data_IF_189574411021
#
_entry.id   IF_189574411021
#
_cell.length_a   1.000
_cell.length_b   1.000
_cell.length_c   1.000
_cell.angle_alpha   90.00
_cell.angle_beta   90.00
_cell.angle_gamma   90.00
#
_symmetry.space_group_name_H-M   'P 1'
#
loop_
_entity.id
_entity.type
_entity.pdbx_description
1 polymer ?
#
# COMPACT_ATOMS: atom_id res chain seq x y z
N UNK A 1 35.10 -17.63 34.93
CA UNK A 1 34.06 -16.36 34.27
C UNK A 1 33.80 -16.49 32.58
N UNK A 2 32.29 -16.97 32.64
CA UNK A 2 32.37 -17.56 31.04
C UNK A 2 31.20 -15.73 30.93
N UNK A 3 31.84 -15.40 29.67
CA UNK A 3 30.99 -14.19 28.86
C UNK A 3 30.17 -14.86 28.00
N UNK A 4 28.75 -14.96 28.60
CA UNK A 4 27.34 -15.38 27.66
C UNK A 4 27.54 -14.22 26.31
N UNK A 5 27.74 -14.12 25.12
CA UNK A 5 27.67 -13.65 24.19
C UNK A 5 26.08 -13.86 23.26
N UNK A 6 25.18 -12.57 24.57
CA UNK A 6 23.51 -12.64 23.55
C UNK A 6 23.57 -12.42 22.03
N UNK A 7 23.86 -13.56 21.19
CA UNK A 7 23.26 -12.91 20.11
C UNK A 7 22.39 -12.14 19.53
N UNK A 8 21.99 -11.13 19.54
CA UNK A 8 21.13 -10.77 19.62
C UNK A 8 20.77 -11.03 17.89
N UNK A 9 19.88 -12.26 17.36
CA UNK A 9 19.37 -12.41 16.35
C UNK A 9 18.44 -11.37 15.91
N UNK A 10 18.81 -10.24 14.97
CA UNK A 10 18.00 -9.18 14.88
C UNK A 10 17.25 -9.98 13.85
N UNK A 11 15.84 -10.02 14.07
CA UNK A 11 14.86 -10.68 13.01
C UNK A 11 14.68 -9.35 11.99
N UNK A 12 14.71 -9.80 10.56
CA UNK A 12 14.78 -8.63 9.49
C UNK A 12 13.31 -8.07 9.67
N UNK A 13 12.83 -6.85 10.24
CA UNK A 13 11.79 -6.05 10.58
C UNK A 13 10.71 -6.77 9.10
N UNK A 14 9.70 -7.42 9.34
CA UNK A 14 8.67 -7.59 8.16
C UNK A 14 8.79 -5.85 6.82
N UNK A 15 8.96 -5.85 5.70
CA UNK A 15 9.05 -5.02 5.10
C UNK A 15 7.85 -5.72 4.06
N UNK A 16 6.73 -4.45 3.84
CA UNK A 16 5.94 -5.11 2.68
C UNK A 16 6.15 -5.23 1.39
N UNK A 17 5.72 -5.92 0.19
CA UNK A 17 5.80 -7.00 -0.47
C UNK A 17 7.69 -6.82 -0.67
N UNK A 18 8.42 -6.45 -0.09
CA UNK A 18 9.86 -6.48 -0.18
C UNK A 18 10.56 -5.38 -1.05
N UNK A 19 11.39 -5.09 -1.56
CA UNK A 19 12.01 -4.05 -2.17
C UNK A 19 11.64 -4.21 -3.93
N UNK A 20 11.39 -5.06 -4.21
CA UNK A 20 11.34 -5.84 -5.77
C UNK A 20 9.78 -5.84 -5.67
N UNK A 21 8.86 -6.24 -4.80
CA UNK A 21 7.21 -6.24 -5.00
C UNK A 21 6.76 -5.04 -5.01
N UNK A 22 7.23 -3.60 -4.33
CA UNK A 22 6.97 -2.45 -4.06
C UNK A 22 6.87 -1.68 -5.79
N UNK A 23 8.53 -2.31 -6.14
CA UNK A 23 8.91 -1.60 -7.72
C UNK A 23 8.20 -1.64 -8.70
N UNK A 24 8.02 -3.18 -8.60
CA UNK A 24 7.48 -3.81 -10.00
C UNK A 24 5.64 -2.90 -9.63
N UNK A 25 5.36 -3.01 -8.78
CA UNK A 25 3.95 -2.18 -8.65
C UNK A 25 3.93 -1.06 -9.20
N UNK A 26 4.80 0.19 -8.71
CA UNK A 26 4.89 1.28 -9.21
C UNK A 26 4.91 1.48 -10.44
N UNK A 27 6.07 0.54 -10.98
CA UNK A 27 6.50 0.73 -12.20
C UNK A 27 5.67 0.10 -13.53
N UNK A 28 4.75 -0.86 -12.92
CA UNK A 28 3.65 -1.25 -13.57
C UNK A 28 2.35 -0.15 -13.67
N UNK A 29 2.41 0.02 -12.58
CA UNK A 29 1.38 1.13 -12.31
C UNK A 29 1.39 2.85 -12.93
N UNK A 30 2.89 3.04 -13.26
CA UNK A 30 3.22 4.42 -13.85
C UNK A 30 3.23 4.18 -15.51
N UNK A 31 3.88 2.74 -15.46
CA UNK A 31 4.26 2.55 -17.31
C UNK A 31 2.85 1.97 -18.24
N UNK A 32 1.58 2.18 -17.32
CA UNK A 32 0.23 1.62 -17.79
C UNK A 32 -0.85 2.53 -17.33
N UNK A 33 -0.04 3.94 -17.17
CA UNK A 33 -1.30 5.40 -17.23
C UNK A 33 -1.88 5.19 -18.78
N UNK A 34 -3.01 6.14 -18.54
CA UNK A 34 -3.79 6.15 -19.75
C UNK A 34 -3.07 7.78 -20.61
N UNK A 35 -3.25 7.61 -21.87
CA UNK A 35 -2.95 8.84 -22.48
C UNK A 35 -3.61 10.37 -22.15
N UNK A 36 -4.29 10.29 -21.78
CA UNK A 36 -4.89 11.40 -21.02
C UNK A 36 -4.37 11.95 -19.35
N UNK A 37 -3.61 11.03 -18.97
CA UNK A 37 -2.78 11.22 -17.98
C UNK A 37 -1.82 12.39 -18.54
N UNK A 38 -1.11 13.95 -17.88
CA UNK A 38 -0.18 14.42 -18.20
C UNK A 38 1.49 13.68 -18.95
N UNK A 39 1.61 13.87 -19.84
CA UNK A 39 3.14 13.34 -20.38
C UNK A 39 3.90 13.25 -19.46
N UNK A 40 3.96 14.22 -18.07
CA UNK A 40 5.89 14.81 -17.37
C UNK A 40 5.34 12.87 -16.39
N UNK A 41 4.18 12.77 -15.86
CA UNK A 41 3.64 11.19 -15.35
C UNK A 41 3.87 10.57 -15.95
N UNK A 42 3.90 10.16 -17.34
CA UNK A 42 4.40 9.18 -18.20
C UNK A 42 5.54 8.98 -19.00
N UNK A 43 6.58 9.65 -18.14
CA UNK A 43 7.90 9.85 -18.86
C UNK A 43 8.93 8.80 -18.73
N UNK A 44 9.64 8.31 -19.47
CA UNK A 44 10.62 7.39 -18.86
C UNK A 44 10.97 7.45 -17.50
N UNK A 45 11.51 9.05 -17.13
CA UNK A 45 12.43 9.48 -16.09
C UNK A 45 11.44 9.55 -14.89
N UNK A 46 10.02 9.72 -15.03
CA UNK A 46 9.24 10.02 -13.95
C UNK A 46 8.64 8.42 -13.80
N UNK A 47 8.31 7.47 -14.92
CA UNK A 47 8.21 6.01 -14.57
C UNK A 47 9.42 4.92 -13.59
N UNK A 48 10.39 5.63 -13.98
CA UNK A 48 11.69 5.42 -13.10
C UNK A 48 12.15 5.98 -11.39
N UNK A 49 11.44 7.08 -10.87
CA UNK A 49 11.39 7.57 -10.25
C UNK A 49 10.12 6.93 -9.39
N UNK A 50 8.83 7.06 -9.90
CA UNK A 50 8.09 6.30 -9.06
C UNK A 50 7.84 4.78 -8.43
N UNK A 51 8.88 3.99 -9.71
CA UNK A 51 9.76 3.07 -9.12
C UNK A 51 10.22 3.02 -8.28
N UNK A 52 11.28 3.97 -8.48
CA UNK A 52 12.53 3.86 -7.06
C UNK A 52 11.39 4.50 -5.44
N UNK A 53 10.88 5.21 -6.20
CA UNK A 53 9.58 5.53 -4.51
C UNK A 53 8.75 4.72 -4.00
N UNK A 54 8.84 3.46 -4.31
CA UNK A 54 7.82 2.74 -4.25
C UNK A 54 8.65 2.20 -2.80
N UNK A 55 9.27 1.51 -2.48
CA UNK A 55 9.75 1.31 -0.97
C UNK A 55 10.23 2.42 -0.08
N UNK A 56 10.22 3.84 -0.50
CA UNK A 56 10.40 4.83 0.46
C UNK A 56 9.62 4.61 2.29
N UNK A 57 8.69 4.32 1.84
CA UNK A 57 8.21 4.53 3.63
C UNK A 57 8.84 3.48 4.34
N UNK A 58 9.17 2.37 3.62
CA UNK A 58 10.14 1.27 4.48
C UNK A 58 11.53 1.52 4.74
N UNK A 59 12.20 2.61 4.49
CA UNK A 59 12.79 3.34 4.68
C UNK A 59 12.69 4.31 5.99
N UNK A 60 11.56 4.95 5.79
CA UNK A 60 11.11 5.34 7.50
C UNK A 60 11.25 5.25 8.65
N UNK A 61 11.12 3.53 8.33
CA UNK A 61 10.99 2.84 9.38
C UNK A 61 12.28 2.45 9.92
N UNK A 62 13.17 3.38 9.75
CA UNK A 62 14.54 3.00 10.64
C UNK A 62 14.80 2.84 11.66
N UNK A 63 15.13 2.04 12.49
CA UNK A 63 15.49 2.59 13.79
C UNK A 63 16.33 3.82 14.25
N UNK A 64 16.88 4.35 13.25
CA UNK A 64 17.99 5.17 13.67
C UNK A 64 16.91 6.68 13.94
N UNK A 65 15.62 6.44 13.20
CA UNK A 65 15.24 7.45 13.24
C UNK A 65 13.58 7.40 13.93
N UNK A 66 13.72 7.36 15.10
CA UNK A 66 12.70 6.24 16.35
C UNK A 66 11.48 7.70 16.10
N UNK A 67 11.37 8.31 16.09
CA UNK A 67 10.09 9.20 16.09
C UNK A 67 9.51 8.97 14.54
N UNK A 68 9.80 8.74 13.84
CA UNK A 68 9.94 8.77 12.11
C UNK A 68 9.07 7.21 11.99
N UNK A 69 9.65 6.16 12.72
CA UNK A 69 9.53 4.93 12.55
C UNK A 69 8.34 4.70 13.55
N UNK A 70 8.40 5.33 14.58
CA UNK A 70 6.85 5.23 15.59
C UNK A 70 5.92 6.03 14.52
N UNK A 71 5.40 7.20 13.50
CA UNK A 71 4.76 7.33 13.05
C UNK A 71 4.24 6.76 12.15
N UNK A 72 5.16 6.25 11.40
CA UNK A 72 5.11 5.45 9.72
C UNK A 72 5.15 4.34 10.20
N UNK A 73 4.75 2.52 11.38
CA UNK A 73 4.93 1.93 11.47
C UNK A 73 3.45 1.63 11.40
N UNK A 74 2.58 2.38 11.81
CA UNK A 74 1.02 2.03 11.81
C UNK A 74 0.03 2.26 10.36
N UNK A 75 0.87 3.35 9.23
CA UNK A 75 0.33 3.36 8.48
C UNK A 75 0.67 2.58 7.26
N UNK A 76 1.32 1.62 7.31
CA UNK A 76 1.45 -0.19 6.69
C UNK A 76 0.45 -0.89 6.44
N UNK A 77 -0.54 -0.88 7.86
CA UNK A 77 -1.33 -2.33 7.55
C UNK A 77 -2.48 -1.64 8.25
N UNK A 78 -3.38 -2.24 8.10
CA UNK A 78 -4.99 -2.19 9.16
C UNK A 78 -5.51 -3.43 9.41
N UNK A 79 -5.69 -3.97 11.14
CA UNK A 79 -6.10 -5.43 11.39
C UNK A 79 -7.63 -5.17 11.25
N UNK A 80 -8.11 -5.60 10.51
CA UNK A 80 -10.12 -5.35 10.24
C UNK A 80 -10.46 -6.25 11.32
N UNK A 81 -10.24 -7.27 11.91
CA UNK A 81 -10.44 -7.52 12.76
C UNK A 81 -10.99 -6.98 14.23
N UNK A 82 -10.20 -6.10 15.00
CA UNK A 82 -10.36 -5.21 15.82
C UNK A 82 -10.87 -4.00 15.27
N UNK A 83 -10.75 -3.68 14.31
CA UNK A 83 -11.16 -1.97 13.11
C UNK A 83 -12.77 -2.52 13.56
N UNK A 84 -13.17 -3.28 12.97
CA UNK A 84 -14.57 -3.70 12.37
C UNK A 84 -15.31 -4.01 13.97
N UNK A 85 -14.58 -3.88 14.88
CA UNK A 85 -15.29 -4.39 16.45
C UNK A 85 -15.64 -3.11 17.07
N UNK A 86 -15.32 -2.05 16.90
CA UNK A 86 -15.48 -0.71 17.04
C UNK A 86 -16.58 -0.53 16.01
N UNK A 87 -16.95 -0.59 14.93
CA UNK A 87 -18.05 0.09 13.96
C UNK A 87 -17.74 0.40 12.81
N UNK A 88 -18.56 0.90 12.15
CA UNK A 88 -17.88 2.11 10.60
C UNK A 88 -16.90 2.65 10.85
N UNK A 89 -15.83 2.80 9.95
CA UNK A 89 -14.41 3.06 9.91
C UNK A 89 -14.94 4.25 9.37
N UNK A 90 -14.74 5.75 10.16
CA UNK A 90 -14.56 7.39 9.90
C UNK A 90 -13.78 7.60 8.82
N UNK A 91 -14.35 8.82 8.35
CA UNK A 91 -13.36 9.09 7.33
C UNK A 91 -12.43 9.69 7.77
N UNK A 92 -12.84 10.77 8.71
CA UNK A 92 -11.35 11.17 9.59
C UNK A 92 -10.68 10.57 10.37
N UNK A 93 -9.35 10.63 9.95
CA UNK A 93 -8.24 9.87 11.01
C UNK A 93 -8.11 9.72 12.48
N UNK A 94 -8.38 11.44 12.70
CA UNK A 94 -9.01 11.68 14.28
C UNK A 94 -10.52 11.14 14.82
N UNK A 95 -11.03 10.97 14.68
CA UNK A 95 -12.12 10.41 14.72
C UNK A 95 -12.28 8.79 15.28
N UNK A 96 -11.44 8.18 13.83
CA UNK A 96 -10.87 6.74 14.24
C UNK A 96 -10.14 6.61 15.69
N UNK A 97 -8.97 7.46 15.74
CA UNK A 97 -8.21 7.02 16.81
C UNK A 97 -8.77 7.65 17.91
N UNK A 98 -9.96 8.60 17.98
CA UNK A 98 -10.52 8.79 19.09
C UNK A 98 -11.18 8.03 19.79
N UNK A 99 -11.65 6.92 18.94
CA UNK A 99 -12.74 5.78 19.12
C UNK A 99 -11.79 4.40 19.50
N UNK A 100 -10.89 4.00 19.07
CA UNK A 100 -9.85 3.41 19.44
C UNK A 100 -9.66 3.62 21.01
N UNK A 101 -9.31 4.71 21.21
CA UNK A 101 -8.33 5.27 22.52
C UNK A 101 -10.08 5.20 23.70
N UNK A 102 -11.15 5.22 23.36
CA UNK A 102 -11.99 5.46 23.85
C UNK A 102 -12.87 3.87 24.30
N UNK A 103 -12.33 3.09 23.49
CA UNK A 103 -12.28 1.60 23.71
C UNK A 103 -11.01 1.17 24.46
N UNK A 104 -9.89 2.03 24.63
CA UNK A 104 -9.28 1.37 25.76
C UNK A 104 -7.74 0.80 24.89
N UNK A 105 -8.00 1.03 23.31
CA UNK A 105 -6.72 0.29 22.63
C UNK A 105 -5.62 1.47 21.86
N UNK A 106 -5.18 0.90 21.19
CA UNK A 106 -3.92 2.04 20.78
C UNK A 106 -4.22 2.27 19.67
N UNK A 107 -4.03 2.91 18.45
CA UNK A 107 -4.48 3.01 17.51
C UNK A 107 -2.83 2.44 16.24
N UNK A 108 -1.66 2.57 17.06
CA UNK A 108 -0.60 2.15 16.50
C UNK A 108 -0.71 0.56 16.16
N UNK A 109 -1.20 0.00 16.92
CA UNK A 109 -1.77 -1.45 17.03
C UNK A 109 -3.17 -1.82 16.13
N UNK A 110 -3.67 -1.34 15.74
CA UNK A 110 -4.60 -1.62 14.72
C UNK A 110 -4.60 -1.08 13.50
N UNK A 111 -3.80 -0.30 12.94
CA UNK A 111 -3.34 0.23 11.49
C UNK A 111 -4.23 1.35 11.66
N UNK A 112 -2.93 2.48 10.56
CA UNK A 112 -3.83 3.42 10.24
C UNK A 112 -3.98 3.46 8.47
N UNK A 113 -3.24 2.96 7.84
CA UNK A 113 -3.35 3.06 6.27
C UNK A 113 -4.20 3.16 5.58
N UNK A 114 -5.68 3.26 5.68
CA UNK A 114 -6.51 3.78 4.96
C UNK A 114 -6.42 5.07 5.01
N UNK A 115 -6.42 5.72 6.04
CA UNK A 115 -6.14 6.96 6.34
C UNK A 115 -4.84 7.84 5.42
N UNK A 116 -3.85 7.08 5.73
CA UNK A 116 -3.05 7.54 5.00
C UNK A 116 -2.70 7.88 3.45
N UNK A 117 -3.16 6.26 2.89
CA UNK A 117 -3.13 6.29 1.61
C UNK A 117 -4.06 7.21 1.11
N UNK A 118 -4.92 7.42 1.40
CA UNK A 118 -6.35 8.54 1.06
C UNK A 118 -5.45 9.87 1.34
N UNK A 119 -4.97 10.25 2.64
CA UNK A 119 -4.52 11.31 2.60
C UNK A 119 -3.03 11.57 1.81
N UNK A 120 -2.64 10.67 1.07
CA UNK A 120 -1.36 11.29 -0.17
C UNK A 120 -1.98 11.37 -1.73
N UNK A 121 -3.15 10.24 -1.44
CA UNK A 121 -3.91 10.44 -3.15
C UNK A 121 -4.28 11.97 -3.03
N UNK A 122 -4.59 12.71 -1.95
CA UNK A 122 -5.25 14.12 -1.59
C UNK A 122 -4.20 14.85 -1.99
N UNK A 123 -3.18 14.60 -1.64
CA UNK A 123 -1.67 15.24 -1.96
C UNK A 123 -1.86 15.29 -2.98
N UNK A 124 -1.44 14.42 -3.76
CA UNK A 124 -1.35 14.30 -5.47
C UNK A 124 -2.60 15.06 -6.12
N UNK A 125 -3.95 14.36 -6.36
CA UNK A 125 -4.88 15.36 -6.64
C UNK A 125 -4.44 17.04 -6.70
N UNK A 126 -4.20 17.26 -4.97
CA UNK A 126 -3.92 18.70 -5.03
C UNK A 126 -2.87 19.80 -5.74
N UNK A 127 -1.87 18.48 -6.35
CA UNK A 127 -1.08 18.84 -6.90
C UNK A 127 -0.83 18.91 -8.33
N UNK A 128 -2.26 17.81 -8.74
CA UNK A 128 -2.36 17.77 -10.15
C UNK A 128 -3.47 19.00 -10.49
N UNK A 129 -3.99 19.93 -9.49
CA UNK A 129 -4.82 20.90 -9.18
C UNK A 129 -4.00 22.25 -10.08
N UNK A 130 -2.73 21.87 -8.96
CA UNK A 130 -1.79 23.23 -9.36
C UNK A 130 -1.21 23.06 -10.47
N UNK A 131 -0.43 22.42 -10.93
CA UNK A 131 0.04 22.18 -12.32
C UNK A 131 -1.36 22.41 -13.20
N UNK A 132 -2.43 22.00 -13.27
CA UNK A 132 -3.49 22.70 -14.37
C UNK A 132 -3.76 24.38 -14.12
N UNK A 133 -3.46 24.86 -12.92
CA UNK A 133 -3.09 25.78 -12.71
C UNK A 133 -2.19 27.12 -13.26
N UNK A 134 -1.20 26.33 -13.44
CA UNK A 134 0.21 26.83 -13.68
C UNK A 134 0.03 26.77 -15.01
N UNK A 135 0.06 25.35 -15.49
CA UNK A 135 -0.28 25.27 -16.83
C UNK A 135 -0.70 26.21 -17.76
N UNK A 136 -2.16 26.11 -17.49
CA UNK A 136 -3.61 27.10 -18.03
C UNK A 136 -2.72 28.64 -18.01
N UNK A 137 -2.19 29.31 -17.03
CA UNK A 137 -1.40 30.67 -16.55
C UNK A 137 0.18 30.41 -17.50
N UNK A 138 0.65 29.51 -18.35
CA UNK A 138 1.96 29.54 -18.66
C UNK A 138 2.89 29.99 -18.09
N UNK A 139 3.16 29.18 -16.70
CA UNK A 139 3.82 29.62 -15.64
C UNK A 139 4.68 28.32 -15.57
N UNK A 140 5.83 28.50 -14.89
CA UNK A 140 6.80 27.14 -14.45
C UNK A 140 6.66 25.73 -13.72
N UNK A 141 5.81 24.83 -14.42
CA UNK A 141 5.31 23.71 -13.78
C UNK A 141 6.24 22.74 -12.96
N UNK A 142 7.77 22.97 -12.81
CA UNK A 142 8.77 21.82 -12.56
C UNK A 142 8.68 22.02 -11.37
N UNK A 143 8.77 22.78 -10.26
CA UNK A 143 8.44 22.34 -9.05
C UNK A 143 7.37 21.29 -8.60
N UNK A 144 6.02 21.35 -9.20
CA UNK A 144 5.04 20.79 -8.61
C UNK A 144 4.95 19.80 -9.80
N UNK A 145 5.33 19.28 -10.62
CA UNK A 145 5.50 18.04 -11.35
C UNK A 145 6.31 17.38 -10.56
N UNK A 146 7.13 17.69 -10.23
CA UNK A 146 8.18 16.75 -8.96
C UNK A 146 7.63 16.45 -7.79
N UNK A 147 6.75 16.99 -7.47
CA UNK A 147 6.27 16.85 -6.30
C UNK A 147 4.63 15.69 -6.76
N UNK A 148 3.72 15.66 -7.47
CA UNK A 148 3.13 15.03 -8.38
C UNK A 148 4.03 13.55 -8.15
N UNK A 149 5.22 13.50 -8.97
CA UNK A 149 5.52 12.18 -9.33
C UNK A 149 5.93 11.56 -7.62
N UNK A 150 6.41 12.21 -6.56
CA UNK A 150 6.82 11.88 -5.37
C UNK A 150 5.74 11.28 -4.41
N UNK A 151 4.23 12.27 -4.84
CA UNK A 151 2.94 11.62 -4.40
C UNK A 151 2.65 10.23 -4.81
N UNK A 152 2.94 10.41 -5.94
CA UNK A 152 2.69 9.04 -7.14
C UNK A 152 3.13 8.09 -6.54
N UNK A 153 4.93 7.64 -6.19
CA UNK A 153 5.64 6.91 -5.68
C UNK A 153 5.32 6.65 -4.38
N UNK A 154 5.17 7.76 -3.32
CA UNK A 154 4.80 7.04 -1.74
C UNK A 154 3.45 6.55 -1.94
N UNK A 155 2.29 7.20 -2.50
CA UNK A 155 1.27 6.34 -2.58
C UNK A 155 0.89 5.05 -2.60
N UNK A 156 1.86 4.42 -4.13
CA UNK A 156 1.99 3.16 -4.35
C UNK A 156 2.48 2.37 -3.46
N UNK A 157 3.36 2.72 -2.49
CA UNK A 157 3.85 1.80 -1.26
C UNK A 157 2.67 1.18 -0.40
N UNK A 158 1.51 2.38 0.02
CA UNK A 158 0.65 1.40 0.68
C UNK A 158 -0.25 0.93 -0.13
N UNK A 159 -0.68 1.55 -1.46
CA UNK A 159 -1.61 0.87 -2.33
C UNK A 159 -1.20 -0.75 -2.37
N UNK A 160 0.29 -0.92 -2.68
CA UNK A 160 0.86 -2.47 -2.41
C UNK A 160 0.93 -3.07 -1.37
N UNK A 161 1.32 -2.32 -0.19
CA UNK A 161 0.98 -3.36 0.93
C UNK A 161 -0.60 -3.63 1.17
N UNK A 162 -1.60 -2.79 0.62
CA UNK A 162 -3.15 -2.96 1.00
C UNK A 162 -3.29 -3.76 0.17
N UNK A 163 -2.83 -4.54 -0.93
CA UNK A 163 -2.97 -5.83 -1.98
C UNK A 163 -2.24 -6.98 -1.28
N UNK A 164 -1.71 -7.04 -0.19
CA UNK A 164 -1.28 -8.04 0.26
C UNK A 164 -2.04 -8.63 1.58
N UNK A 165 -2.83 -9.95 1.82
CA UNK A 165 -3.07 -10.15 2.62
C UNK A 165 -3.19 -9.86 4.03
N UNK A 166 -1.74 -10.16 4.63
CA UNK A 166 -1.37 -10.11 5.76
C UNK A 166 -1.30 -8.70 5.78
N UNK A 167 -1.18 -7.59 5.44
CA UNK A 167 -1.56 -6.61 5.88
C UNK A 167 -2.66 -5.82 6.21
N UNK A 168 -3.74 -6.96 6.25
CA UNK A 168 -5.02 -6.68 6.43
C UNK A 168 -5.86 -7.00 7.90
N UNK A 169 -5.07 -8.30 8.51
CA UNK A 169 -5.44 -9.10 9.36
C UNK A 169 -4.57 -8.98 11.07
N UNK A 170 -5.15 -9.53 11.96
CA UNK A 170 -4.09 -9.56 13.29
C UNK A 170 -3.62 -10.90 12.75
N UNK A 171 -3.97 -11.85 12.24
CA UNK A 171 -3.10 -12.64 11.80
C UNK A 171 -2.09 -12.66 10.91
N UNK A 172 -1.03 -11.46 10.65
CA UNK A 172 -0.32 -11.13 9.67
C UNK A 172 1.65 -11.84 9.93
N UNK A 173 1.51 -12.79 10.68
CA UNK A 173 2.54 -13.45 10.97
C UNK A 173 2.60 -14.48 11.66
N UNK A 174 1.75 -15.32 11.41
CA UNK A 174 1.23 -16.95 11.93
C UNK A 174 -0.04 -16.09 12.40
N UNK A 175 -0.61 -17.76 12.63
CA UNK A 175 -2.19 -18.19 12.65
C UNK A 175 -2.56 -17.22 14.72
N UNK A 176 -3.57 -16.84 14.99
CA UNK A 176 -3.66 -16.19 16.28
C UNK A 176 -5.29 -16.52 16.68
N UNK A 177 -5.14 -17.57 17.91
CA UNK A 177 -6.55 -17.94 18.52
C UNK A 177 -6.62 -19.08 18.13
N UNK A 178 -7.91 -19.79 17.84
CA UNK A 178 -8.37 -20.87 17.62
C UNK A 178 -8.02 -21.29 16.04
N UNK A 179 -7.10 -22.26 16.26
CA UNK A 179 -6.79 -23.32 14.79
C UNK A 179 -7.19 -24.31 14.19
N UNK A 180 -8.50 -24.70 13.73
CA UNK A 180 -8.81 -25.59 13.39
C UNK A 180 -8.02 -26.20 12.23
N UNK A 181 -7.98 -25.50 11.39
CA UNK A 181 -7.28 -25.70 10.07
C UNK A 181 -5.70 -25.89 9.92
N UNK A 182 -5.18 -25.59 11.45
CA UNK A 182 -3.51 -26.11 11.94
C UNK A 182 -2.99 -25.43 10.85
N UNK A 183 -2.97 -23.50 10.52
CA UNK A 183 -2.41 -23.23 9.90
C UNK A 183 -1.10 -22.77 10.74
N UNK A 184 -0.09 -22.18 10.28
CA UNK A 184 1.46 -22.15 11.16
C UNK A 184 1.54 -21.25 12.15
N UNK A 185 1.80 -20.89 13.03
CA UNK A 185 2.29 -19.77 13.80
C UNK A 185 3.12 -20.05 14.10
N UNK A 186 4.34 -20.36 12.95
CA UNK A 186 5.40 -19.39 12.71
C UNK A 186 5.56 -18.00 12.52
N UNK A 187 6.39 -17.04 12.79
CA UNK A 187 6.54 -15.95 12.52
C UNK A 187 7.74 -15.75 11.31
N UNK A 188 7.24 -16.69 10.38
CA UNK A 188 8.17 -16.65 9.24
C UNK A 188 7.41 -16.31 7.93
N UNK A 189 5.87 -16.17 7.85
CA UNK A 189 5.05 -16.40 7.00
C UNK A 189 4.90 -14.85 6.08
N UNK A 190 5.30 -13.91 6.63
CA UNK A 190 4.94 -12.47 5.94
C UNK A 190 6.39 -12.30 5.08
N UNK A 191 7.50 -12.44 5.93
CA UNK A 191 8.82 -12.12 5.05
C UNK A 191 8.69 -13.24 4.14
N UNK A 192 8.55 -14.40 4.48
CA UNK A 192 8.85 -16.05 3.52
C UNK A 192 7.84 -15.47 2.17
N UNK A 193 6.85 -14.81 2.36
CA UNK A 193 5.97 -14.63 1.22
C UNK A 193 6.40 -13.30 0.82
N UNK A 194 6.60 -12.37 0.92
CA UNK A 194 6.71 -10.67 0.53
C UNK A 194 8.30 -10.78 0.05
N UNK A 195 9.03 -11.11 0.85
CA UNK A 195 10.64 -11.32 0.32
C UNK A 195 10.84 -12.04 -0.76
N UNK A 196 11.67 -13.04 -0.49
CA UNK A 196 12.51 -14.01 -0.73
C UNK A 196 11.45 -14.85 -2.11
N UNK A 197 10.44 -15.10 -1.71
CA UNK A 197 9.71 -15.89 -2.84
C UNK A 197 8.92 -14.96 -3.75
N UNK A 198 8.69 -13.85 -3.72
CA UNK A 198 8.62 -12.62 -5.02
C UNK A 198 9.68 -12.25 -5.45
N UNK A 199 10.61 -11.73 -4.80
CA UNK A 199 11.89 -11.79 -5.33
C UNK A 199 12.48 -12.68 -6.37
N UNK A 200 12.18 -14.14 -5.78
CA UNK A 200 12.68 -15.14 -6.51
C UNK A 200 12.25 -15.69 -7.85
N UNK A 201 10.61 -15.41 -7.66
CA UNK A 201 9.83 -16.00 -8.89
C UNK A 201 8.79 -15.69 -9.57
N UNK A 202 8.76 -14.07 -9.01
CA UNK A 202 7.22 -13.11 -10.28
C UNK A 202 8.67 -12.30 -10.59
N UNK A 203 7.77 -11.80 -12.01
CA UNK A 203 8.48 -10.71 -12.98
C UNK A 203 7.02 -10.52 -13.45
N UNK A 204 7.45 -9.08 -14.24
CA UNK A 204 6.61 -8.39 -14.83
C UNK A 204 5.60 -8.34 -15.99
N UNK A 205 6.21 -9.26 -16.61
CA UNK A 205 5.05 -9.68 -17.84
C UNK A 205 3.74 -10.66 -17.54
N UNK A 206 4.15 -11.72 -16.08
CA UNK A 206 3.27 -12.48 -15.73
C UNK A 206 2.24 -11.48 -14.86
N UNK A 207 2.35 -10.73 -14.11
CA UNK A 207 1.84 -9.34 -13.27
C UNK A 207 1.01 -8.40 -14.00
N UNK A 208 1.68 -8.27 -15.41
CA UNK A 208 0.92 -6.97 -16.34
C UNK A 208 -0.22 -8.37 -17.15
N UNK A 209 0.12 -9.45 -17.56
CA UNK A 209 -0.99 -9.86 -17.77
C UNK A 209 -1.99 -10.20 -17.19
N UNK A 210 -2.24 -9.70 -15.65
CA UNK A 210 -3.06 -9.79 -14.87
C UNK A 210 -3.41 -8.31 -14.52
N UNK A 211 -3.28 -7.38 -14.87
CA UNK A 211 -3.67 -5.86 -14.53
C UNK A 211 -5.41 -5.74 -15.10
N UNK A 212 -5.89 -5.14 -14.70
CA UNK A 212 -7.44 -4.69 -15.30
C UNK A 212 -6.98 -3.80 -16.23
N UNK A 213 -8.06 -3.51 -17.16
CA UNK A 213 -8.54 -2.00 -17.75
C UNK A 213 -8.36 -1.01 -17.25
N UNK A 214 -7.76 0.13 -17.53
CA UNK A 214 -7.43 1.65 -16.57
C UNK A 214 -9.39 1.92 -16.81
N UNK A 215 -9.33 2.31 -15.18
CA UNK A 215 -10.45 3.19 -14.84
C UNK A 215 -10.29 4.20 -14.22
N UNK A 216 -11.25 5.01 -14.03
CA UNK A 216 -11.42 6.31 -12.99
C UNK A 216 -12.20 5.69 -11.55
N UNK A 217 -12.29 5.64 -10.62
CA UNK A 217 -13.01 4.95 -9.32
C UNK A 217 -14.02 5.76 -9.35
N UNK A 218 -15.40 6.07 -8.90
CA UNK A 218 -16.34 6.64 -9.02
C UNK A 218 -16.52 6.37 -7.32
N UNK A 219 -17.16 7.52 -6.57
CA UNK A 219 -17.47 7.45 -5.14
C UNK A 219 -16.75 8.37 -4.56
N UNK A 220 -16.64 8.05 -3.63
CA UNK A 220 -15.78 8.69 -2.18
C UNK A 220 -14.58 7.62 -2.25
N UNK A 221 -13.19 8.23 -2.24
CA UNK A 221 -12.20 7.62 -2.48
C UNK A 221 -11.93 6.41 -1.22
N UNK A 222 -11.83 7.25 -0.17
CA UNK A 222 -11.89 6.58 1.73
C UNK A 222 -12.59 4.66 1.42
N UNK A 223 -13.98 5.69 0.90
CA UNK A 223 -14.65 4.49 0.54
C UNK A 223 -14.52 2.71 -0.02
N UNK A 224 -14.06 3.79 -1.17
CA UNK A 224 -13.54 2.39 -2.42
C UNK A 224 -12.29 1.64 -1.83
N UNK A 225 -10.88 2.91 -1.17
CA UNK A 225 -10.22 2.46 -0.95
C UNK A 225 -10.28 1.26 0.37
N UNK A 226 -11.57 1.48 1.66
CA UNK A 226 -11.90 0.45 2.57
C UNK A 226 -12.01 -0.71 1.70
N UNK A 227 -12.90 -0.58 0.67
CA UNK A 227 -13.45 -1.73 0.25
C UNK A 227 -12.68 -2.74 -0.56
N UNK A 228 -11.60 -1.66 -1.09
CA UNK A 228 -10.34 -2.53 -1.45
C UNK A 228 -9.76 -3.93 -0.42
N UNK A 229 -9.52 -2.82 0.76
CA UNK A 229 -8.50 -3.74 1.80
C UNK A 229 -9.37 -5.05 2.13
N UNK A 230 -11.12 -4.65 2.17
CA UNK A 230 -11.79 -5.42 2.58
C UNK A 230 -11.69 -7.12 1.54
N UNK A 231 -11.60 -6.64 0.51
CA UNK A 231 -11.42 -7.29 -0.59
C UNK A 231 -10.49 -8.75 -0.60
N UNK A 232 -9.15 -7.74 0.02
CA UNK A 232 -7.92 -8.32 -0.02
C UNK A 232 -7.46 -9.57 1.15
N UNK A 233 -8.58 -8.26 2.68
CA UNK A 233 -8.54 -9.22 3.43
C UNK A 233 -9.34 -11.17 3.28
N UNK A 234 -10.04 -10.58 1.81
CA UNK A 234 -11.08 -12.23 1.81
C UNK A 234 -9.90 -13.34 1.07
N UNK A 235 -8.75 -13.17 1.28
CA UNK A 235 -7.48 -13.95 0.43
C UNK A 235 -6.64 -14.11 1.63
N UNK A 236 -6.65 -13.63 2.99
CA UNK A 236 -5.70 -14.33 4.05
C UNK A 236 -5.86 -15.58 4.40
N UNK A 237 -7.10 -16.55 4.49
CA UNK A 237 -7.15 -17.89 4.85
C UNK A 237 -6.70 -18.58 3.62
N UNK A 238 -6.59 -18.58 2.21
CA UNK A 238 -6.44 -18.81 0.93
C UNK A 238 -4.69 -18.44 1.02
N UNK A 239 -4.21 -17.83 1.64
CA UNK A 239 -2.55 -17.84 1.35
C UNK A 239 -1.94 -18.63 2.87
N UNK A 240 -2.68 -18.62 3.73
CA UNK A 240 -2.64 -19.80 4.42
C UNK A 240 -2.67 -21.13 4.07
N UNK A 241 -3.30 -21.52 3.28
CA UNK A 241 -3.59 -22.74 2.58
C UNK A 241 -2.31 -22.90 1.61
N UNK A 242 -2.14 -21.89 1.42
CA UNK A 242 -0.84 -22.29 0.43
C UNK A 242 0.67 -22.53 0.99
N UNK A 243 0.50 -21.57 2.36
CA UNK A 243 1.76 -21.90 2.86
C UNK A 243 1.60 -23.54 3.45
N UNK A 244 0.92 -23.88 4.08
CA UNK A 244 0.56 -24.97 4.36
C UNK A 244 1.24 -25.94 3.54
N UNK A 245 0.46 -25.98 2.34
CA UNK A 245 1.32 -26.73 0.92
C UNK A 245 2.84 -26.48 0.72
N UNK A 246 3.54 -25.61 1.40
CA UNK A 246 4.93 -25.70 0.78
C UNK A 246 4.54 -24.41 -0.26
N UNK A 247 3.73 -23.91 -0.50
CA UNK A 247 3.69 -22.99 -1.51
C UNK A 247 4.56 -21.38 -1.72
N UNK A 248 4.92 -21.34 -0.56
CA UNK A 248 6.29 -20.28 -0.80
C UNK A 248 7.70 -20.44 -0.27
N UNK A 249 8.04 -21.86 -0.47
CA UNK A 249 9.26 -22.28 -0.27
C UNK A 249 10.35 -22.69 -1.50
N UNK A 250 10.88 -21.97 -2.01
CA UNK A 250 11.49 -22.04 -3.28
C UNK A 250 11.09 -21.85 -3.87
N UNK A 251 10.95 -22.88 -4.92
CA UNK A 251 10.13 -22.37 -6.45
C UNK A 251 8.57 -22.05 -6.57
N UNK A 252 8.16 -22.26 -5.13
CA UNK A 252 6.37 -22.99 -5.03
C UNK A 252 5.90 -23.25 -5.56
N UNK A 253 4.59 -23.27 -5.92
CA UNK A 253 3.58 -24.12 -6.35
C UNK A 253 3.10 -22.99 -7.82
N UNK A 254 2.66 -23.71 -8.79
CA UNK A 254 1.81 -22.81 -9.73
C UNK A 254 1.03 -22.26 -9.53
N UNK A 255 -0.13 -22.42 -8.12
CA UNK A 255 -1.08 -21.63 -7.73
C UNK A 255 -0.48 -20.69 -6.75
N UNK A 256 0.91 -20.61 -6.05
CA UNK A 256 0.92 -19.88 -5.40
C UNK A 256 1.69 -18.71 -5.88
N UNK A 257 2.84 -18.88 -7.01
CA UNK A 257 3.30 -17.85 -7.75
C UNK A 257 1.82 -17.09 -8.41
N UNK A 258 0.53 -18.10 -9.23
CA UNK A 258 -0.47 -16.89 -9.74
C UNK A 258 -1.23 -16.33 -8.58
N UNK A 259 -1.12 -16.52 -7.23
CA UNK A 259 -2.00 -16.12 -6.42
C UNK A 259 -0.85 -14.75 -6.14
N UNK A 260 -0.01 -14.89 -5.94
CA UNK A 260 0.73 -14.03 -5.70
C UNK A 260 0.73 -13.16 -7.35
N UNK A 261 1.31 -13.08 -7.78
CA UNK A 261 1.46 -12.51 -9.13
C UNK A 261 -0.57 -11.47 -9.34
N UNK A 262 -1.17 -12.52 -8.92
CA UNK A 262 -2.75 -11.78 -8.83
C UNK A 262 -2.96 -10.62 -7.67
N UNK A 263 -2.05 -10.78 -6.21
CA UNK A 263 -1.98 -9.59 -5.35
C UNK A 263 -1.16 -8.57 -6.00
N UNK A 264 0.18 -8.74 -6.60
CA UNK A 264 0.48 -7.68 -7.04
C UNK A 264 0.09 -6.90 -8.47
N UNK A 265 -0.97 -7.67 -9.31
CA UNK A 265 -1.26 -6.94 -10.39
C UNK A 265 -2.16 -5.92 -9.69
N UNK A 266 -3.16 -6.40 -8.48
CA UNK A 266 -4.26 -5.81 -8.03
C UNK A 266 -3.48 -4.29 -6.92
N UNK A 267 -2.59 -4.75 -7.03
CA UNK A 267 -1.80 -3.46 -6.40
C UNK A 267 -1.64 -2.69 -7.21
N UNK A 268 -0.94 -2.66 -8.24
CA UNK A 268 -0.72 -1.92 -9.78
C UNK A 268 -1.76 -1.58 -10.75
N UNK A 269 -2.72 -2.31 -10.51
CA UNK A 269 -4.12 -1.88 -11.01
C UNK A 269 -4.48 -0.53 -10.45
N UNK A 270 -4.80 -0.98 -8.76
CA UNK A 270 -5.43 0.13 -8.22
C UNK A 270 -4.55 1.36 -7.89
N UNK A 271 -3.07 1.26 -8.41
CA UNK A 271 -2.47 2.63 -7.85
C UNK A 271 -2.69 3.28 -8.80
N UNK A 272 -2.42 2.60 -10.27
CA UNK A 272 -2.50 3.04 -11.42
C UNK A 272 -4.85 4.23 -11.74
N UNK A 273 -5.26 3.51 -11.25
CA UNK A 273 -6.41 4.17 -10.76
C UNK A 273 -6.28 5.09 -10.31
N UNK A 274 -5.78 5.19 -9.21
CA UNK A 274 -5.90 6.18 -8.20
C UNK A 274 -5.29 7.07 -9.09
N UNK A 275 -4.04 7.04 -9.54
CA UNK A 275 -3.03 8.45 -9.91
C UNK A 275 -4.13 8.33 -11.00
N UNK A 276 -5.03 8.19 -12.04
CA UNK A 276 -5.72 8.29 -13.08
C UNK A 276 -6.75 9.17 -12.50
N UNK A 277 -7.48 8.82 -11.17
CA UNK A 277 -8.96 9.07 -10.91
C UNK A 277 -8.20 10.88 -10.03
N UNK A 278 -6.91 10.86 -9.71
CA UNK A 278 -6.65 12.11 -9.23
C UNK A 278 -6.13 13.12 -10.42
N UNK A 279 -5.87 12.43 -11.43
CA UNK A 279 -6.11 13.64 -12.67
C UNK A 279 -7.33 14.31 -12.98
N UNK A 280 -8.11 13.30 -12.81
CA UNK A 280 -9.65 13.45 -13.44
C UNK A 280 -10.17 14.05 -12.73
N UNK A 281 -9.87 14.64 -11.20
CA UNK A 281 -10.72 14.63 -9.98
C UNK A 281 -10.01 16.32 -9.89
N UNK A 282 -8.33 16.27 -10.18
CA UNK A 282 -8.11 17.53 -10.41
C UNK A 282 -8.38 18.86 -10.67
N UNK A 283 -9.37 18.26 -11.87
CA UNK A 283 -10.26 19.48 -12.93
C UNK A 283 -11.27 19.76 -12.05
N UNK A 284 -11.75 19.02 -11.20
CA UNK A 284 -13.16 19.70 -10.41
C UNK A 284 -12.99 20.94 -9.64
N UNK A 285 -13.71 22.02 -9.44
CA UNK A 285 -13.96 23.02 -9.18
C UNK A 285 -14.01 22.28 -7.73
N UNK A 286 -12.83 23.73 -6.88
CA UNK A 286 -13.11 23.56 -5.27
C UNK A 286 -14.24 23.98 -4.88
N UNK A 287 -15.04 23.99 -4.08
CA UNK A 287 -15.97 24.68 -3.56
C UNK A 287 -15.08 26.10 -2.83
N UNK A 288 -15.64 26.90 -2.38
CA UNK A 288 -15.18 28.32 -1.97
C UNK A 288 -15.85 28.33 -0.52
N UNK A 289 -14.59 28.15 0.46
CA UNK A 289 -14.90 27.90 1.80
C UNK A 289 -15.68 28.99 2.60
N UNK A 290 -15.43 30.21 1.63
CA UNK A 290 -16.04 31.45 1.99
C UNK A 290 -17.70 31.73 2.10
N UNK A 291 -18.27 31.16 0.67
CA UNK A 291 -19.25 30.99 0.43
C UNK A 291 -20.56 30.97 1.14
N UNK A 292 -21.12 31.89 1.58
CA UNK A 292 -22.41 31.98 2.58
C UNK A 292 -21.77 32.60 3.81
N UNK A 293 -20.55 33.16 4.02
CA UNK A 293 -20.64 33.76 5.28
C UNK A 293 -20.53 35.20 5.05
#
# INVERSE_FOLDING_TARGET
MALLICLMVNSPAARAWGNGGHRMINHLAASTLPATVPAFLRSEAAINEIEYLGPEPDRWRSPAEPELNAAQAPEHFIDLEPADALGPLPHRRLDFEAKVFAAGQQPDKIGLQPWEATEVWERLKAALREYRALEAAHKDTHGVEAAAIFYAGWLGHYVGDASQPLHTTINYNGWVGPNPNAYTTSHQIHWQFEGPFVEANLHEPEIRAKMTEPKVIEGDMFDDYVAYLRQTATHVEHLYQLEKTGGFTGAGTPESRAFAADRLAAGASMLRDMIYTAWVDSAQPVPDPYAGK
#
